data_IF_540030119235
#
_entry.id   IF_540030119235
#
_cell.length_a   1.000
_cell.length_b   1.000
_cell.length_c   1.000
_cell.angle_alpha   90.00
_cell.angle_beta   90.00
_cell.angle_gamma   90.00
#
_symmetry.space_group_name_H-M   'P 1'
#
loop_
_entity.id
_entity.type
_entity.pdbx_description
1 polymer ?
#
# COMPACT_ATOMS: atom_id res chain seq x y z
N UNK A 1 11.36 -13.24 -25.84
CA UNK A 1 12.82 -12.27 -25.77
C UNK A 1 13.06 -10.95 -26.12
N UNK A 2 13.18 -10.90 -27.67
CA UNK A 2 13.44 -9.92 -28.58
C UNK A 2 12.18 -8.97 -28.89
N UNK A 3 11.05 -9.56 -28.60
CA UNK A 3 9.45 -8.71 -28.29
C UNK A 3 9.37 -8.10 -26.96
N UNK A 4 9.86 -8.45 -25.84
CA UNK A 4 9.85 -7.93 -24.55
C UNK A 4 11.19 -6.92 -24.19
N UNK A 5 12.17 -7.21 -25.29
CA UNK A 5 13.14 -5.82 -24.88
C UNK A 5 12.68 -4.99 -25.79
N UNK A 6 12.10 -5.22 -26.68
CA UNK A 6 11.58 -3.82 -27.53
C UNK A 6 10.39 -3.53 -27.25
N UNK A 7 9.92 -4.01 -26.25
CA UNK A 7 8.43 -3.69 -25.73
C UNK A 7 9.06 -2.59 -24.70
N UNK A 8 9.73 -2.71 -23.76
CA UNK A 8 10.43 -1.91 -23.03
C UNK A 8 11.11 -0.73 -23.63
N UNK A 9 12.11 -0.74 -24.41
CA UNK A 9 12.50 0.11 -24.64
C UNK A 9 11.34 1.33 -25.56
N UNK A 10 10.01 1.16 -26.09
CA UNK A 10 9.06 2.04 -26.68
C UNK A 10 8.28 2.15 -25.36
N UNK A 11 8.13 1.84 -24.18
CA UNK A 11 7.51 2.01 -22.82
C UNK A 11 8.42 3.48 -22.36
N UNK A 12 10.11 3.25 -22.25
CA UNK A 12 11.00 4.31 -22.07
C UNK A 12 10.97 5.11 -23.18
N UNK A 13 10.72 4.99 -24.15
CA UNK A 13 10.78 6.28 -25.30
C UNK A 13 9.35 6.64 -25.52
N UNK A 14 8.14 5.85 -24.74
CA UNK A 14 7.11 6.96 -24.38
C UNK A 14 7.21 7.72 -23.36
N UNK A 15 8.44 7.71 -22.33
CA UNK A 15 8.60 8.23 -20.74
C UNK A 15 7.75 7.49 -19.95
N UNK A 16 7.56 6.19 -19.64
CA UNK A 16 7.52 5.43 -18.82
C UNK A 16 8.97 4.60 -18.34
N UNK A 17 8.53 4.32 -17.03
CA UNK A 17 10.11 3.54 -16.76
C UNK A 17 9.41 1.87 -16.75
N UNK A 18 9.88 1.15 -17.11
CA UNK A 18 9.96 0.14 -17.31
C UNK A 18 10.62 -0.68 -16.43
N UNK A 19 9.73 -1.35 -15.73
CA UNK A 19 10.59 -2.65 -14.86
C UNK A 19 10.22 -4.34 -15.26
N UNK A 20 11.43 -5.02 -15.13
CA UNK A 20 11.31 -5.94 -15.63
C UNK A 20 10.99 -7.39 -14.48
N UNK A 21 9.85 -8.11 -14.71
CA UNK A 21 9.11 -8.92 -13.57
C UNK A 21 9.42 -10.21 -14.02
N UNK A 22 9.10 -10.46 -13.06
CA UNK A 22 8.38 -12.45 -12.76
C UNK A 22 6.79 -12.13 -12.83
N UNK A 23 5.93 -12.64 -13.43
CA UNK A 23 4.42 -12.48 -12.88
C UNK A 23 3.91 -10.99 -12.35
N UNK A 24 3.13 -11.10 -11.49
CA UNK A 24 3.20 -9.48 -10.99
C UNK A 24 4.26 -9.01 -9.58
N UNK A 25 5.57 -10.14 -9.40
CA UNK A 25 6.70 -9.47 -8.74
C UNK A 25 7.66 -8.92 -9.42
N UNK A 26 8.22 -7.40 -8.78
CA UNK A 26 9.48 -7.23 -9.54
C UNK A 26 10.21 -7.25 -8.14
N UNK A 27 10.85 -8.21 -8.82
CA UNK A 27 12.42 -9.17 -8.00
C UNK A 27 13.35 -8.78 -8.46
N UNK A 28 13.55 -7.37 -8.91
CA UNK A 28 14.89 -6.60 -9.47
C UNK A 28 15.36 -5.74 -8.23
N UNK A 29 16.81 -6.07 -7.50
CA UNK A 29 17.21 -5.66 -6.49
C UNK A 29 17.41 -3.88 -6.45
N UNK A 30 16.77 -3.23 -5.57
CA UNK A 30 16.76 -1.84 -5.47
C UNK A 30 15.95 -0.88 -6.55
N UNK A 31 14.68 -2.03 -7.25
CA UNK A 31 14.17 -1.23 -8.13
C UNK A 31 13.42 0.11 -7.68
N UNK A 32 12.97 0.81 -6.96
CA UNK A 32 12.22 1.69 -6.76
C UNK A 32 13.36 2.82 -6.81
N UNK A 33 15.08 2.95 -6.53
CA UNK A 33 15.33 4.30 -6.92
C UNK A 33 16.28 3.68 -7.98
N UNK A 34 16.46 2.66 -8.82
CA UNK A 34 17.65 2.25 -9.77
C UNK A 34 16.85 3.24 -11.28
N UNK A 35 17.89 4.07 -11.92
CA UNK A 35 17.45 4.36 -13.15
C UNK A 35 16.97 3.76 -13.90
N UNK A 36 16.25 3.56 -14.81
CA UNK A 36 15.71 3.16 -15.78
C UNK A 36 16.25 3.36 -17.11
N UNK A 37 17.15 2.71 -17.64
CA UNK A 37 17.82 3.12 -19.33
C UNK A 37 17.80 2.48 -20.18
N UNK A 38 17.98 3.07 -21.16
CA UNK A 38 18.43 1.73 -22.73
C UNK A 38 19.51 0.71 -22.00
N UNK A 39 20.52 0.77 -21.51
CA UNK A 39 21.84 -0.16 -21.45
C UNK A 39 21.35 -1.19 -20.43
N UNK A 40 20.29 -0.29 -19.36
CA UNK A 40 19.80 -1.71 -18.31
C UNK A 40 19.09 -2.76 -19.30
N UNK A 41 18.12 -2.22 -19.94
CA UNK A 41 17.38 -2.87 -20.69
C UNK A 41 17.78 -3.78 -22.05
N UNK A 42 19.26 -3.40 -22.54
CA UNK A 42 19.63 -3.71 -23.61
C UNK A 42 20.71 -5.00 -23.24
N UNK A 43 21.23 -4.55 -22.15
CA UNK A 43 22.85 -5.32 -21.68
C UNK A 43 22.41 -5.88 -20.35
N UNK A 44 21.45 -5.71 -19.65
CA UNK A 44 21.50 -6.62 -18.21
C UNK A 44 19.86 -7.18 -18.40
N UNK A 45 18.54 -6.56 -18.55
CA UNK A 45 17.67 -7.62 -18.67
C UNK A 45 16.88 -8.68 -19.35
N UNK A 46 17.99 -7.83 -20.97
CA UNK A 46 17.57 -8.87 -22.33
C UNK A 46 18.28 -10.57 -22.18
N UNK A 47 19.37 -10.40 -21.35
CA UNK A 47 19.74 -11.87 -20.94
C UNK A 47 18.84 -12.52 -20.04
N UNK A 48 18.10 -11.54 -19.23
CA UNK A 48 17.61 -12.85 -18.18
C UNK A 48 16.17 -13.40 -18.40
N UNK A 49 16.05 -14.37 -18.94
CA UNK A 49 15.52 -15.21 -19.71
C UNK A 49 13.79 -15.49 -18.47
N UNK A 50 14.12 -15.17 -17.29
CA UNK A 50 12.90 -15.28 -16.31
C UNK A 50 12.03 -14.24 -16.30
N UNK A 51 12.33 -12.77 -16.72
CA UNK A 51 11.56 -11.90 -16.81
C UNK A 51 11.20 -11.84 -18.09
N UNK A 52 9.62 -12.73 -17.97
CA UNK A 52 8.58 -12.25 -18.70
C UNK A 52 7.82 -11.39 -18.74
N UNK A 53 7.43 -10.97 -17.79
CA UNK A 53 6.37 -9.93 -17.63
C UNK A 53 7.30 -8.58 -17.58
N UNK A 54 6.81 -7.49 -17.59
CA UNK A 54 6.81 -5.82 -17.32
C UNK A 54 5.52 -5.22 -16.81
N UNK A 55 6.41 -4.27 -15.58
CA UNK A 55 5.45 -3.57 -14.81
C UNK A 55 5.91 -2.34 -15.23
N UNK A 56 5.23 -0.81 -14.84
CA UNK A 56 5.80 0.44 -14.91
C UNK A 56 5.72 0.85 -13.38
N UNK A 57 6.81 1.50 -12.87
CA UNK A 57 6.99 2.40 -11.50
C UNK A 57 6.50 3.35 -12.25
N UNK A 58 5.36 3.76 -10.76
CA UNK A 58 4.53 4.82 -10.87
C UNK A 58 5.45 6.06 -10.55
N UNK A 59 5.50 6.94 -11.45
CA UNK A 59 6.18 8.22 -11.12
C UNK A 59 6.40 9.12 -12.26
N UNK A 60 6.89 10.29 -12.77
CA UNK A 60 6.81 11.34 -13.26
C UNK A 60 5.54 11.77 -13.84
N UNK A 61 4.73 12.19 -12.49
CA UNK A 61 3.77 12.70 -12.79
C UNK A 61 2.38 11.88 -13.18
N UNK A 62 2.91 10.13 -13.57
CA UNK A 62 1.85 9.20 -13.62
C UNK A 62 1.14 8.58 -12.34
N UNK A 63 0.15 8.20 -12.46
CA UNK A 63 -1.03 8.38 -11.55
C UNK A 63 -1.44 6.58 -12.40
N UNK A 64 -2.01 5.89 -10.82
CA UNK A 64 -2.75 4.61 -11.47
C UNK A 64 -3.81 4.77 -10.31
N UNK A 65 -4.98 4.58 -11.06
CA UNK A 65 -6.13 4.20 -10.63
C UNK A 65 -6.73 2.69 -10.30
N UNK A 66 -6.09 1.83 -9.12
CA UNK A 66 -6.61 0.64 -9.09
C UNK A 66 -8.08 0.48 -8.56
N UNK A 67 -8.57 -0.34 -9.44
CA UNK A 67 -10.28 -0.34 -9.29
C UNK A 67 -9.75 -2.01 -8.85
N UNK A 68 -9.66 -2.68 -7.58
CA UNK A 68 -9.62 -3.77 -6.75
C UNK A 68 -11.72 -4.61 -6.50
N UNK A 69 -12.20 -4.31 -7.35
CA UNK A 69 -13.55 -4.52 -7.31
C UNK A 69 -14.18 -5.77 -8.44
N UNK A 70 -14.23 -6.83 -7.61
CA UNK A 70 -14.55 -8.54 -8.78
C UNK A 70 -16.04 -8.05 -8.53
N UNK A 71 -17.12 -7.16 -9.40
CA UNK A 71 -18.26 -7.40 -9.35
C UNK A 71 -18.48 -6.61 -10.50
N UNK A 72 -18.85 -7.58 -11.48
CA UNK A 72 -19.29 -7.04 -13.25
C UNK A 72 -20.31 -6.19 -12.69
N UNK A 73 -21.59 -6.25 -12.21
CA UNK A 73 -22.39 -5.03 -12.02
C UNK A 73 -21.95 -3.76 -11.50
N UNK A 74 -21.21 -3.65 -10.58
CA UNK A 74 -20.77 -2.90 -9.89
C UNK A 74 -19.68 -1.78 -10.69
N UNK A 75 -18.96 -2.63 -11.10
CA UNK A 75 -17.74 -2.10 -12.20
C UNK A 75 -18.29 -1.29 -13.52
N UNK A 76 -19.19 -1.73 -13.93
CA UNK A 76 -19.86 -0.94 -14.69
C UNK A 76 -20.17 0.38 -14.31
N UNK A 77 -21.39 0.29 -13.49
CA UNK A 77 -21.83 1.59 -12.49
C UNK A 77 -20.42 2.54 -12.24
N UNK A 78 -20.04 1.94 -11.55
CA UNK A 78 -18.48 2.49 -11.38
C UNK A 78 -18.01 3.15 -12.29
N UNK A 79 -17.58 2.92 -13.40
CA UNK A 79 -16.87 2.72 -14.36
C UNK A 79 -17.88 4.16 -15.10
N UNK A 80 -19.02 3.97 -15.47
CA UNK A 80 -19.54 4.94 -15.58
C UNK A 80 -19.69 6.59 -15.20
N UNK A 81 -19.83 6.00 -14.01
CA UNK A 81 -19.72 7.19 -13.08
C UNK A 81 -18.67 7.97 -12.94
N UNK A 82 -17.07 7.81 -13.12
CA UNK A 82 -15.68 7.62 -13.29
C UNK A 82 -15.72 8.36 -14.56
N UNK A 83 -16.17 7.77 -15.23
CA UNK A 83 -15.73 8.40 -16.81
C UNK A 83 -16.50 10.11 -16.78
N UNK A 84 -17.47 10.44 -16.28
CA UNK A 84 -18.09 12.12 -15.45
C UNK A 84 -17.32 12.49 -14.77
N UNK A 85 -16.45 12.19 -13.78
CA UNK A 85 -15.61 12.67 -13.08
C UNK A 85 -14.01 12.85 -13.06
N UNK A 86 -13.93 11.91 -14.44
CA UNK A 86 -12.21 12.05 -14.41
C UNK A 86 -12.71 11.69 -16.33
N UNK A 87 -12.89 12.61 -17.37
CA UNK A 87 -12.95 12.65 -18.72
C UNK A 87 -11.79 11.90 -18.97
N UNK A 88 -11.54 11.07 -19.49
CA UNK A 88 -10.59 10.45 -20.57
C UNK A 88 -9.55 9.67 -19.88
N UNK A 89 -9.93 9.25 -18.47
CA UNK A 89 -9.52 8.30 -17.93
C UNK A 89 -9.43 7.02 -18.15
N UNK A 90 -10.19 6.72 -18.55
CA UNK A 90 -10.60 5.54 -19.40
C UNK A 90 -9.40 5.08 -21.20
N UNK A 91 -8.85 5.96 -20.92
CA UNK A 91 -7.95 5.91 -22.42
C UNK A 91 -7.08 4.65 -22.27
N UNK A 92 -6.25 4.46 -21.04
CA UNK A 92 -5.34 3.27 -20.80
C UNK A 92 -5.76 3.09 -19.46
N UNK A 93 -6.57 1.92 -20.14
CA UNK A 93 -8.03 0.65 -18.99
C UNK A 93 -6.98 -0.70 -19.02
N UNK A 94 -6.13 -1.12 -18.14
CA UNK A 94 -5.79 -2.37 -17.84
C UNK A 94 -6.70 -3.39 -17.46
N UNK A 95 -7.07 -4.29 -18.13
CA UNK A 95 -7.57 -5.88 -17.20
C UNK A 95 -7.17 -6.47 -16.54
N UNK A 96 -7.06 -7.03 -15.50
CA UNK A 96 -6.48 -8.17 -14.28
C UNK A 96 -7.14 -9.53 -14.15
N UNK A 97 -7.31 -10.12 -12.92
CA UNK A 97 -7.67 -11.05 -12.67
C UNK A 97 -9.68 -10.84 -12.42
N UNK A 98 -10.63 -11.45 -12.74
CA UNK A 98 -11.94 -10.79 -12.61
C UNK A 98 -12.26 -9.89 -13.76
N UNK A 99 -13.37 -9.04 -12.49
CA UNK A 99 -13.65 -7.58 -12.94
C UNK A 99 -12.81 -6.52 -12.81
N UNK A 100 -11.81 -7.01 -12.07
CA UNK A 100 -10.61 -5.17 -11.57
C UNK A 100 -9.91 -5.00 -12.83
N UNK A 101 -9.69 -3.58 -12.75
CA UNK A 101 -9.56 -2.99 -13.72
C UNK A 101 -8.18 -1.67 -13.05
N UNK A 102 -7.30 -1.48 -13.93
CA UNK A 102 -6.33 -0.59 -13.35
C UNK A 102 -6.30 0.68 -14.93
N UNK A 103 -6.71 2.25 -14.18
CA UNK A 103 -6.55 3.17 -15.41
C UNK A 103 -5.45 3.86 -15.09
N UNK A 104 -4.54 3.98 -15.83
CA UNK A 104 -3.28 5.03 -16.13
C UNK A 104 -3.39 6.58 -16.57
N UNK A 105 -3.63 7.33 -15.69
CA UNK A 105 -3.24 8.76 -16.25
C UNK A 105 -2.36 9.57 -15.54
N UNK A 106 -2.11 11.12 -15.83
CA UNK A 106 -1.64 11.73 -14.98
C UNK A 106 -2.06 12.72 -14.01
N UNK A 107 -1.21 12.49 -12.88
CA UNK A 107 -1.37 13.98 -11.87
C UNK A 107 -0.90 14.98 -12.22
N UNK A 108 -2.14 16.12 -11.61
CA UNK A 108 -1.16 17.51 -11.28
C UNK A 108 0.10 17.73 -10.12
N UNK A 109 -0.28 16.68 -8.75
CA UNK A 109 0.11 16.95 -7.82
C UNK A 109 1.33 15.49 -7.19
N UNK A 110 2.02 15.15 -7.20
CA UNK A 110 2.36 14.17 -6.46
C UNK A 110 1.95 13.67 -4.86
N UNK A 111 1.32 12.09 -5.66
CA UNK A 111 0.87 11.89 -3.75
C UNK A 111 1.15 10.36 -3.63
N UNK A 112 0.98 9.92 -2.49
CA UNK A 112 1.81 8.19 -2.59
C UNK A 112 0.32 7.52 -2.51
N UNK A 113 -0.78 7.40 -1.28
CA UNK A 113 -1.27 6.58 -2.11
C UNK A 113 -2.98 7.63 -1.50
N UNK A 114 -4.30 7.46 -2.32
CA UNK A 114 -5.24 7.85 -2.06
C UNK A 114 -6.28 6.70 -2.21
N UNK A 115 -7.11 5.93 -0.82
CA UNK A 115 -7.87 5.12 -1.07
C UNK A 115 -9.10 4.91 -0.57
N UNK A 116 -9.83 4.01 -0.76
CA UNK A 116 -11.38 4.18 -0.19
C UNK A 116 -11.08 3.18 0.85
N UNK A 117 -12.10 3.16 1.92
CA UNK A 117 -12.41 2.15 2.86
C UNK A 117 -12.32 0.52 1.62
N UNK A 118 -11.95 -0.09 2.46
CA UNK A 118 -12.11 -1.81 1.53
C UNK A 118 -13.80 -2.27 2.19
N UNK A 119 -14.51 -3.16 1.53
CA UNK A 119 -16.06 -3.40 1.30
C UNK A 119 -15.86 -5.06 0.92
N UNK A 120 -16.80 -5.38 1.59
CA UNK A 120 -17.24 -6.64 1.41
C UNK A 120 -18.62 -7.12 0.72
N UNK A 121 -18.72 -7.32 -0.73
CA UNK A 121 -20.07 -7.50 -1.05
C UNK A 121 -21.21 -8.59 -0.22
N UNK A 122 -22.45 -8.50 -0.37
CA UNK A 122 -23.04 -9.22 0.24
C UNK A 122 -22.74 -10.24 0.22
N UNK A 123 -22.80 -11.02 1.53
CA UNK A 123 -22.79 -12.44 1.73
C UNK A 123 -21.29 -13.01 1.69
N UNK A 124 -20.13 -12.10 1.22
CA UNK A 124 -18.78 -12.62 1.60
C UNK A 124 -18.42 -12.22 3.03
N UNK A 125 -17.25 -13.23 3.84
CA UNK A 125 -16.92 -12.67 4.74
C UNK A 125 -15.53 -12.00 4.25
N UNK A 126 -14.70 -11.49 5.49
CA UNK A 126 -13.53 -10.87 5.14
C UNK A 126 -12.47 -11.99 4.73
N UNK A 127 -12.50 -13.13 5.41
CA UNK A 127 -11.79 -14.20 4.37
C UNK A 127 -12.02 -14.47 2.83
N UNK A 128 -12.92 -14.17 2.26
CA UNK A 128 -13.84 -14.11 0.60
C UNK A 128 -12.78 -13.21 -0.02
N UNK A 129 -11.76 -12.32 0.86
CA UNK A 129 -10.85 -10.65 0.13
C UNK A 129 -12.26 -9.72 0.29
N UNK A 130 -11.80 -8.50 1.02
CA UNK A 130 -11.90 -7.24 0.34
C UNK A 130 -12.10 -6.54 -0.98
N UNK A 131 -12.69 -5.61 -0.63
CA UNK A 131 -12.84 -4.98 -2.17
C UNK A 131 -12.61 -3.46 -1.91
N UNK A 132 -12.17 -2.58 -3.26
CA UNK A 132 -11.78 -1.15 -2.71
C UNK A 132 -11.30 -0.67 -4.03
N UNK A 133 -10.91 1.01 -4.11
CA UNK A 133 -10.11 1.74 -4.84
C UNK A 133 -8.68 1.82 -4.26
N UNK A 134 -7.82 1.92 -4.68
CA UNK A 134 -6.58 2.87 -4.06
C UNK A 134 -5.98 3.66 -5.73
N UNK A 135 -5.22 4.87 -5.61
CA UNK A 135 -4.60 6.17 -6.75
C UNK A 135 -3.22 5.93 -5.74
N UNK A 136 -2.36 5.56 -6.89
CA UNK A 136 -1.10 5.71 -6.67
C UNK A 136 -0.14 7.21 -7.11
N UNK A 137 0.02 8.52 -6.87
CA UNK A 137 0.55 9.25 -7.56
C UNK A 137 1.77 9.49 -7.48
N UNK A 138 2.95 8.69 -7.42
CA UNK A 138 4.21 8.96 -7.83
C UNK A 138 5.19 9.45 -7.04
N UNK A 139 4.64 10.13 -5.38
CA UNK A 139 5.08 10.67 -4.75
C UNK A 139 6.31 9.65 -4.03
N UNK A 140 6.04 8.06 -4.13
CA UNK A 140 6.46 7.01 -3.55
C UNK A 140 6.58 6.20 -4.69
N UNK A 141 7.98 5.76 -5.08
CA UNK A 141 7.90 4.45 -5.88
C UNK A 141 7.41 3.38 -5.76
N UNK A 142 6.38 2.92 -7.07
CA UNK A 142 5.48 1.79 -6.86
C UNK A 142 5.82 1.09 -8.04
N UNK A 143 5.53 -0.49 -7.56
CA UNK A 143 5.81 -1.15 -9.19
C UNK A 143 4.21 -1.58 -9.20
N UNK A 144 3.35 -1.11 -10.42
CA UNK A 144 2.31 -1.08 -10.96
C UNK A 144 2.37 -2.37 -12.46
N UNK A 145 2.43 -3.94 -12.48
CA UNK A 145 2.15 -4.33 -13.44
C UNK A 145 1.20 -4.23 -14.50
N UNK A 146 1.38 -4.62 -15.63
CA UNK A 146 1.60 -3.89 -17.26
C UNK A 146 1.16 -4.96 -18.39
N UNK A 147 2.58 -5.39 -18.14
CA UNK A 147 2.15 -6.64 -19.89
C UNK A 147 2.95 -7.72 -19.12
N UNK A 148 2.28 -8.96 -19.85
CA UNK A 148 2.50 -10.47 -19.56
C UNK A 148 1.80 -10.86 -18.22
N UNK A 149 2.36 -11.70 -17.58
CA UNK A 149 1.32 -12.55 -16.63
C UNK A 149 1.26 -12.13 -15.78
N UNK A 150 -0.29 -11.84 -15.37
CA UNK A 150 -0.64 -11.31 -13.50
C UNK A 150 -0.28 -12.66 -12.62
N UNK A 151 -0.75 -14.05 -13.05
CA UNK A 151 -0.57 -15.12 -12.29
C UNK A 151 0.13 -15.93 -13.59
N UNK A 152 1.01 -16.36 -13.30
CA UNK A 152 1.97 -17.10 -13.98
C UNK A 152 1.25 -18.51 -15.11
N UNK A 153 1.28 -18.55 -16.49
CA UNK A 153 0.50 -19.47 -17.36
C UNK A 153 -0.91 -19.50 -16.61
N UNK A 154 -1.89 -18.12 -16.06
CA UNK A 154 -3.30 -18.43 -15.81
C UNK A 154 -3.66 -17.65 -15.69
N UNK A 155 -3.17 -16.27 -16.19
CA UNK A 155 -3.90 -14.87 -15.79
C UNK A 155 -2.93 -13.83 -16.74
N UNK A 156 -3.17 -12.93 -18.06
CA UNK A 156 -2.24 -12.32 -18.38
C UNK A 156 -3.34 -10.91 -18.63
N UNK A 157 -2.27 -10.11 -18.49
CA UNK A 157 -2.53 -8.47 -17.97
C UNK A 157 -3.41 -8.12 -19.58
N UNK A 158 -4.28 -7.63 -19.98
CA UNK A 158 -4.83 -7.29 -21.35
C UNK A 158 -5.19 -5.71 -21.24
N UNK A 159 -5.01 -4.94 -22.02
CA UNK A 159 -5.25 -3.22 -22.53
C UNK A 159 -6.42 -3.59 -23.19
N UNK A 160 -7.76 -2.38 -22.78
CA UNK A 160 -8.94 -2.38 -23.23
C UNK A 160 -8.80 -0.90 -24.45
N UNK A 161 -8.07 -1.55 -25.67
CA UNK A 161 -8.24 -0.33 -26.64
C UNK A 161 -6.19 -0.22 -26.50
N UNK A 162 -6.09 0.97 -26.48
CA UNK A 162 -4.77 1.54 -26.47
C UNK A 162 -3.80 1.09 -24.95
N UNK A 163 -3.01 1.35 -24.74
CA UNK A 163 -1.75 0.70 -23.94
C UNK A 163 -0.44 1.72 -23.75
N UNK A 164 0.18 2.02 -23.00
CA UNK A 164 1.16 2.52 -22.42
C UNK A 164 2.35 2.42 -23.53
N UNK A 165 2.35 1.45 -24.73
CA UNK A 165 3.38 1.17 -25.79
C UNK A 165 3.23 1.64 -27.04
N UNK A 166 1.77 2.22 -27.29
CA UNK A 166 1.08 2.86 -28.36
C UNK A 166 0.83 4.45 -27.57
N UNK A 167 0.64 5.24 -26.80
CA UNK A 167 0.77 6.27 -26.27
C UNK A 167 1.74 6.17 -24.97
N UNK A 168 1.63 7.60 -25.61
CA UNK A 168 3.05 8.64 -24.70
C UNK A 168 2.48 8.81 -23.34
N UNK A 169 3.18 9.20 -22.10
CA UNK A 169 2.76 9.31 -21.26
C UNK A 169 2.35 10.83 -21.35
N UNK A 170 2.95 11.79 -21.87
CA UNK A 170 2.48 13.12 -21.89
C UNK A 170 1.26 13.37 -22.28
N UNK A 171 0.67 12.33 -23.19
CA UNK A 171 -0.64 12.03 -23.73
C UNK A 171 -1.73 11.64 -22.81
N UNK A 172 -1.48 11.30 -21.48
CA UNK A 172 -2.36 10.83 -20.76
C UNK A 172 -3.24 12.47 -19.88
N UNK A 173 -4.56 11.96 -19.94
CA UNK A 173 -5.40 13.06 -19.04
C UNK A 173 -4.89 13.69 -17.89
N UNK A 174 -4.32 14.47 -17.38
CA UNK A 174 -4.07 14.97 -16.19
C UNK A 174 -5.08 15.14 -14.91
N UNK A 175 -4.95 14.84 -13.99
CA UNK A 175 -5.88 15.25 -12.93
C UNK A 175 -5.42 15.67 -11.19
N UNK A 176 -6.30 16.37 -11.10
CA UNK A 176 -5.80 16.90 -9.50
C UNK A 176 -5.86 15.70 -8.39
N UNK A 177 -5.28 16.03 -7.26
CA UNK A 177 -5.92 15.18 -5.88
C UNK A 177 -7.38 15.91 -5.68
N UNK A 178 -7.83 16.49 -5.99
CA UNK A 178 -9.30 16.67 -5.37
C UNK A 178 -10.02 16.03 -5.95
N UNK A 179 -9.55 15.97 -7.61
CA UNK A 179 -10.76 15.18 -8.56
C UNK A 179 -10.49 13.41 -8.62
N UNK A 180 -8.94 13.07 -7.36
CA UNK A 180 -9.00 11.54 -7.23
C UNK A 180 -9.46 11.41 -5.72
N UNK A 181 -9.95 12.48 -5.00
CA UNK A 181 -10.55 12.42 -3.50
C UNK A 181 -12.48 11.92 -4.37
N UNK A 182 -12.65 13.15 -5.00
CA UNK A 182 -14.10 12.84 -5.53
C UNK A 182 -14.32 11.78 -6.55
N UNK A 183 -13.67 11.12 -6.81
CA UNK A 183 -13.52 9.23 -7.63
C UNK A 183 -13.92 8.61 -6.46
N UNK A 184 -13.09 8.77 -5.68
CA UNK A 184 -13.03 7.98 -4.46
C UNK A 184 -14.62 7.99 -3.35
N UNK A 185 -15.16 8.90 -3.34
CA UNK A 185 -15.66 9.12 -2.64
C UNK A 185 -17.09 8.62 -3.64
N UNK A 186 -17.18 8.90 -4.64
CA UNK A 186 -18.29 8.40 -5.67
C UNK A 186 -17.99 6.66 -5.43
N UNK A 187 -17.37 6.22 -5.48
CA UNK A 187 -16.80 5.09 -5.57
C UNK A 187 -17.57 4.29 -3.82
N UNK A 188 -16.85 4.92 -3.09
CA UNK A 188 -17.51 4.46 -1.61
C UNK A 188 -19.23 5.14 -1.88
N UNK A 189 -20.26 5.94 -2.76
CA UNK A 189 -21.25 6.13 -2.46
C UNK A 189 -21.52 4.80 -2.91
N UNK A 190 -21.51 4.42 -4.41
CA UNK A 190 -21.54 3.15 -4.76
C UNK A 190 -22.00 1.68 -4.22
N UNK A 191 -20.74 1.84 -3.54
CA UNK A 191 -20.73 0.39 -3.09
C UNK A 191 -21.51 0.39 -1.91
N UNK A 192 -21.39 1.08 -0.94
CA UNK A 192 -22.63 1.43 0.24
C UNK A 192 -23.92 1.64 -0.47
N UNK A 193 -24.63 2.10 -1.73
CA UNK A 193 -25.86 2.33 -2.38
C UNK A 193 -26.61 0.74 -2.37
N UNK A 194 -25.24 -0.20 -2.84
CA UNK A 194 -25.37 -1.83 -3.22
C UNK A 194 -25.13 -2.40 -2.13
N UNK A 195 -25.76 -2.23 -0.76
CA UNK A 195 -25.65 -2.51 0.30
C UNK A 195 -24.32 -3.15 1.03
N UNK A 196 -23.06 -3.15 0.15
CA UNK A 196 -21.85 -3.52 0.70
C UNK A 196 -21.55 -3.24 2.22
N UNK A 197 -20.75 -3.86 2.93
CA UNK A 197 -20.56 -3.45 4.12
C UNK A 197 -18.63 -2.90 4.16
N UNK A 198 -18.38 -1.90 5.07
CA UNK A 198 -17.07 -2.06 5.42
C UNK A 198 -16.82 -2.89 6.34
N UNK A 199 -14.96 -2.93 5.68
CA UNK A 199 -14.31 -3.63 6.85
C UNK A 199 -14.11 -3.19 7.42
N UNK A 200 -14.01 -4.03 8.53
CA UNK A 200 -13.70 -3.44 10.57
C UNK A 200 -12.64 -2.95 10.22
N UNK A 201 -12.28 -2.13 10.94
CA UNK A 201 -11.12 -1.07 10.88
C UNK A 201 -10.50 -0.66 10.07
N UNK A 202 -10.94 -0.86 8.69
CA UNK A 202 -10.29 0.06 6.88
C UNK A 202 -10.49 1.53 7.51
N UNK A 203 -9.88 1.87 6.92
CA UNK A 203 -9.60 3.48 6.93
C UNK A 203 -9.38 3.61 5.14
N UNK A 204 -9.94 4.83 4.66
CA UNK A 204 -10.05 5.55 3.83
C UNK A 204 -9.43 7.17 3.87
N UNK A 205 -8.92 7.77 2.69
CA UNK A 205 -8.42 8.80 2.23
C UNK A 205 -7.07 8.37 1.79
N UNK A 206 -6.01 9.60 1.66
CA UNK A 206 -4.51 9.64 1.76
C UNK A 206 -3.64 8.85 2.59
N UNK A 207 -2.58 8.09 2.42
CA UNK A 207 -2.04 7.57 3.46
C UNK A 207 -0.69 8.84 3.32
N UNK A 208 -0.91 8.88 5.22
CA UNK A 208 -0.10 9.41 5.70
C UNK A 208 0.76 8.01 6.44
N UNK A 209 2.30 7.49 6.48
CA UNK A 209 2.74 5.99 6.49
C UNK A 209 2.34 6.09 8.02
N UNK A 210 0.82 5.00 8.69
CA UNK A 210 0.86 5.07 9.65
C UNK A 210 2.05 3.52 10.10
N UNK A 211 2.39 3.75 11.48
CA UNK A 211 3.41 2.76 11.54
C UNK A 211 3.18 2.47 13.49
N UNK A 212 3.38 1.05 13.74
CA UNK A 212 2.85 0.87 15.05
C UNK A 212 3.94 0.15 15.46
N UNK A 213 4.20 0.23 16.33
CA UNK A 213 5.27 -0.19 17.34
C UNK A 213 4.99 -1.70 18.23
N UNK A 214 3.97 -2.82 17.97
CA UNK A 214 4.03 -3.75 18.37
C UNK A 214 3.73 -4.95 18.15
N UNK A 215 5.22 -5.07 17.40
CA UNK A 215 5.73 -6.21 16.69
C UNK A 215 6.68 -7.02 18.01
N UNK A 216 6.22 -8.00 18.96
CA UNK A 216 6.99 -8.22 20.19
C UNK A 216 7.48 -10.18 19.98
N UNK A 217 8.55 -10.25 20.85
CA UNK A 217 8.81 -11.81 20.82
C UNK A 217 7.77 -12.75 21.02
N UNK A 218 7.58 -13.97 20.71
CA UNK A 218 6.81 -14.20 20.90
C UNK A 218 5.84 -14.72 19.87
N UNK A 219 5.13 -13.86 18.71
CA UNK A 219 4.56 -14.21 18.03
C UNK A 219 4.84 -14.51 16.91
N UNK A 220 3.69 -15.43 16.26
CA UNK A 220 4.11 -16.34 15.56
C UNK A 220 3.30 -15.82 14.15
N UNK A 221 3.83 -16.03 12.64
CA UNK A 221 3.56 -15.56 11.15
C UNK A 221 3.50 -16.82 10.12
N UNK A 222 2.52 -17.35 10.16
CA UNK A 222 2.02 -18.36 9.15
C UNK A 222 2.01 -17.89 7.56
N UNK A 223 3.48 -18.27 7.10
CA UNK A 223 3.67 -17.44 5.86
C UNK A 223 3.34 -18.06 4.86
N UNK A 224 3.06 -17.34 3.61
CA UNK A 224 2.53 -18.18 2.42
C UNK A 224 3.34 -18.82 1.79
N UNK A 225 4.90 -19.42 2.64
CA UNK A 225 5.73 -20.40 1.76
C UNK A 225 5.16 -22.33 2.73
N UNK A 226 3.89 -21.97 3.47
CA UNK A 226 4.21 -22.80 4.52
C UNK A 226 4.37 -23.35 5.69
N UNK A 227 5.11 -22.06 6.02
CA UNK A 227 6.14 -21.84 7.42
C UNK A 227 5.97 -20.97 7.99
N UNK A 228 5.15 -21.52 9.44
CA UNK A 228 5.21 -20.54 10.50
C UNK A 228 6.34 -20.08 10.87
N UNK A 229 6.92 -18.69 11.41
CA UNK A 229 7.89 -17.63 11.45
C UNK A 229 8.12 -17.53 12.92
N UNK A 230 8.70 -16.86 13.89
CA UNK A 230 8.76 -16.56 15.09
C UNK A 230 9.50 -14.78 14.73
N UNK A 231 8.95 -13.60 15.26
CA UNK A 231 9.37 -12.72 15.16
C UNK A 231 11.15 -12.71 15.11
N UNK A 232 12.06 -13.48 15.70
CA UNK A 232 13.14 -13.67 15.66
C UNK A 232 13.89 -14.13 14.23
N UNK A 233 13.26 -15.48 13.88
CA UNK A 233 13.56 -15.44 12.71
C UNK A 233 13.10 -14.62 11.40
N UNK A 234 12.06 -13.98 11.21
CA UNK A 234 12.02 -13.04 10.27
C UNK A 234 13.11 -11.67 10.26
N UNK A 235 13.31 -11.49 11.78
CA UNK A 235 14.62 -9.97 11.78
C UNK A 235 15.54 -10.60 11.29
N UNK A 236 15.95 -11.93 11.50
CA UNK A 236 17.16 -12.38 10.47
C UNK A 236 16.96 -12.18 9.54
N UNK A 237 16.14 -12.98 8.42
CA UNK A 237 15.89 -12.63 7.06
C UNK A 237 15.71 -11.55 6.58
N UNK A 238 15.00 -10.17 7.56
CA UNK A 238 14.72 -9.29 7.11
C UNK A 238 16.61 -8.60 6.84
N UNK A 239 17.36 -9.31 7.99
CA UNK A 239 18.97 -7.93 7.71
C UNK A 239 19.49 -8.87 6.41
N UNK A 240 19.19 -10.15 5.99
CA UNK A 240 19.79 -10.47 5.13
C UNK A 240 18.94 -10.36 3.35
N UNK A 241 18.15 -9.80 3.95
CA UNK A 241 17.37 -9.24 2.44
C UNK A 241 16.37 -10.62 1.64
N UNK A 242 16.35 -10.97 2.79
CA UNK A 242 15.71 -12.49 2.52
C UNK A 242 14.19 -12.91 2.85
N UNK A 243 13.39 -11.50 2.69
CA UNK A 243 11.74 -11.96 2.78
C UNK A 243 11.49 -11.09 1.71
N UNK A 244 12.17 -10.91 0.84
CA UNK A 244 11.25 -10.37 -0.52
C UNK A 244 10.54 -11.31 -1.29
N UNK A 245 9.05 -10.83 -1.61
CA UNK A 245 8.37 -11.27 -1.84
C UNK A 245 7.36 -12.45 -1.17
N UNK A 246 7.85 -12.28 0.47
CA UNK A 246 7.83 -13.13 1.62
C UNK A 246 6.25 -12.45 2.17
N UNK A 247 5.18 -13.18 2.21
CA UNK A 247 3.45 -12.84 2.77
C UNK A 247 2.94 -13.65 3.99
N UNK A 248 2.19 -13.52 5.00
CA UNK A 248 1.96 -13.84 5.77
C UNK A 248 0.47 -13.53 6.16
N UNK A 249 -0.53 -14.34 7.14
CA UNK A 249 -1.81 -14.02 7.75
C UNK A 249 -1.51 -13.10 8.17
N UNK A 250 -2.80 -12.40 8.98
CA UNK A 250 -3.25 -11.70 9.89
C UNK A 250 -3.31 -12.31 11.20
N UNK A 251 -3.22 -13.90 11.17
CA UNK A 251 -3.43 -14.62 12.41
C UNK A 251 -2.89 -14.35 14.11
N UNK A 252 -1.75 -13.45 13.94
CA UNK A 252 -0.88 -13.08 14.77
C UNK A 252 -1.38 -11.70 15.36
N UNK A 253 -2.36 -10.84 14.82
CA UNK A 253 -2.93 -9.82 14.89
C UNK A 253 -4.63 -10.01 15.06
N UNK A 254 -5.11 -10.96 14.39
CA UNK A 254 -6.37 -11.33 14.46
C UNK A 254 -7.00 -12.56 15.18
N UNK A 255 -6.15 -12.97 15.30
CA UNK A 255 -6.27 -14.32 16.12
C UNK A 255 -6.30 -15.65 14.92
N UNK A 256 -6.26 -17.17 14.90
CA UNK A 256 -5.99 -18.01 14.76
C UNK A 256 -6.82 -18.20 13.11
N UNK A 257 -8.36 -17.42 13.02
CA UNK A 257 -9.40 -17.24 12.01
C UNK A 257 -8.87 -16.49 10.92
N UNK A 258 -8.23 -15.91 11.20
CA UNK A 258 -7.30 -15.09 10.12
C UNK A 258 -6.31 -16.18 8.85
N UNK A 259 -6.80 -16.36 8.10
CA UNK A 259 -5.99 -17.62 7.15
C UNK A 259 -5.32 -17.51 6.31
N UNK A 260 -5.58 -16.33 5.51
CA UNK A 260 -5.70 -15.75 4.12
C UNK A 260 -3.82 -15.04 4.51
N UNK A 261 -2.64 -15.86 4.18
CA UNK A 261 -1.70 -15.72 4.09
C UNK A 261 -1.17 -15.29 3.41
N UNK A 262 -1.98 -14.38 2.38
CA UNK A 262 -1.09 -13.17 1.14
C UNK A 262 -1.51 -11.98 1.61
N UNK A 263 -2.06 -12.07 2.89
CA UNK A 263 -2.92 -10.77 3.52
C UNK A 263 -2.09 -9.83 3.77
N UNK A 264 -0.60 -9.93 4.85
CA UNK A 264 0.28 -9.03 5.31
C UNK A 264 1.63 -9.32 4.44
N UNK A 265 1.81 -7.97 3.78
CA UNK A 265 3.39 -8.06 3.38
C UNK A 265 4.58 -7.99 4.32
N UNK A 266 5.43 -8.97 4.45
CA UNK A 266 6.71 -8.90 5.53
C UNK A 266 7.64 -8.52 4.31
N UNK A 267 8.47 -7.25 4.96
CA UNK A 267 9.52 -6.51 4.09
C UNK A 267 10.54 -5.67 5.36
N UNK A 268 11.27 -5.36 4.88
CA UNK A 268 12.21 -4.45 5.72
C UNK A 268 12.41 -3.28 5.42
N UNK A 269 13.24 -2.03 6.46
CA UNK A 269 13.60 -0.71 5.92
C UNK A 269 14.56 -0.88 5.66
N UNK A 270 15.31 0.65 5.23
CA UNK A 270 16.42 0.71 4.14
C UNK A 270 17.93 0.05 5.79
N UNK A 271 17.81 -0.06 7.19
CA UNK A 271 18.51 -0.16 7.46
C UNK A 271 18.05 -1.15 8.21
N UNK A 272 17.68 -1.92 7.44
CA UNK A 272 17.42 -3.78 7.90
C UNK A 272 16.46 -3.94 9.29
N UNK A 273 15.09 -3.38 9.85
CA UNK A 273 14.70 -3.68 10.39
C UNK A 273 13.15 -4.14 9.83
N UNK A 274 12.46 -5.05 10.53
CA UNK A 274 11.39 -5.71 9.67
C UNK A 274 10.08 -5.06 9.50
N UNK A 275 9.48 -5.09 9.05
CA UNK A 275 8.28 -4.49 8.81
C UNK A 275 7.14 -5.49 8.59
N UNK A 276 5.98 -5.68 8.81
CA UNK A 276 4.52 -6.28 8.61
C UNK A 276 3.39 -5.15 8.19
N UNK A 277 3.42 -5.24 6.67
CA UNK A 277 2.19 -4.24 6.71
C UNK A 277 0.88 -5.26 6.42
N UNK A 278 -0.02 -4.75 6.90
CA UNK A 278 -1.10 -5.24 6.90
C UNK A 278 -1.89 -4.59 6.06
N UNK A 279 -2.48 -4.83 4.62
CA UNK A 279 -3.41 -4.48 3.51
C UNK A 279 -4.63 -4.04 3.75
N UNK A 280 -5.39 -4.75 4.38
CA UNK A 280 -6.83 -3.81 4.82
C UNK A 280 -6.94 -2.94 5.24
N UNK A 281 -5.94 -2.76 6.71
CA UNK A 281 -6.00 -1.18 7.20
C UNK A 281 -5.14 -0.47 6.85
N UNK A 282 -3.78 -1.22 6.32
CA UNK A 282 -2.96 -0.08 5.36
C UNK A 282 -1.61 0.21 6.29
N UNK A 283 -1.83 -0.29 7.74
CA UNK A 283 -0.93 0.08 8.95
C UNK A 283 0.59 -0.56 8.64
N UNK A 284 1.36 -0.10 8.85
CA UNK A 284 3.33 -0.48 8.47
C UNK A 284 3.34 -1.23 10.31
N UNK A 285 3.40 -2.39 10.28
CA UNK A 285 3.59 -2.63 12.12
C UNK A 285 5.24 -3.12 12.26
N UNK A 286 5.95 -2.61 13.11
CA UNK A 286 7.15 -2.38 13.43
C UNK A 286 8.04 -3.31 14.71
N UNK A 287 8.74 -3.64 14.72
CA UNK A 287 8.98 -4.35 16.23
C UNK A 287 9.36 -3.34 17.25
N UNK A 288 8.46 -3.32 18.20
CA UNK A 288 8.52 -2.71 19.19
C UNK A 288 10.00 -2.82 19.84
N UNK A 289 10.45 -1.51 20.37
CA UNK A 289 12.10 -1.09 20.93
C UNK A 289 11.94 -0.95 22.61
N UNK A 290 12.49 -1.30 23.11
CA UNK A 290 12.32 -0.46 24.46
C UNK A 290 12.45 1.32 24.44
N UNK A 291 12.98 1.61 23.77
CA UNK A 291 13.09 3.17 23.09
C UNK A 291 11.47 3.51 22.96
N UNK A 292 10.92 2.45 22.25
CA UNK A 292 9.34 3.24 21.99
C UNK A 292 8.29 3.02 23.48
N UNK A 293 8.68 2.31 24.63
CA UNK A 293 8.48 2.15 25.64
C UNK A 293 8.81 3.63 26.75
N UNK A 294 9.97 4.08 26.09
CA UNK A 294 10.24 5.46 26.87
C UNK A 294 9.95 6.32 26.22
N UNK A 295 9.46 6.87 24.91
CA UNK A 295 8.77 7.41 24.23
C UNK A 295 7.43 7.64 24.52
N UNK A 296 6.83 6.47 24.78
CA UNK A 296 5.17 6.50 25.37
C UNK A 296 5.26 7.34 26.44
N UNK A 297 5.68 6.60 27.63
CA UNK A 297 6.24 7.27 28.62
C UNK A 297 6.61 8.74 28.71
N UNK A 298 7.47 9.53 27.93
CA UNK A 298 8.18 10.42 27.95
C UNK A 298 6.50 11.41 27.50
N UNK A 299 5.61 11.34 26.67
CA UNK A 299 4.52 11.26 25.59
C UNK A 299 3.29 11.65 26.43
N UNK A 300 3.33 10.34 27.73
CA UNK A 300 1.76 10.60 28.44
C UNK A 300 2.75 11.63 30.00
N UNK A 301 3.96 12.02 30.20
CA UNK A 301 4.45 12.59 31.52
C UNK A 301 4.06 13.80 30.43
N UNK A 302 3.90 14.01 28.97
CA UNK A 302 4.51 15.81 28.40
C UNK A 302 2.30 15.92 28.40
N UNK A 303 1.65 15.04 28.30
CA UNK A 303 0.37 15.08 28.11
C UNK A 303 -0.23 15.28 28.94
N UNK A 304 0.09 14.66 30.57
CA UNK A 304 -0.18 15.41 31.82
C UNK A 304 0.18 16.21 32.18
N UNK A 305 1.27 17.35 31.86
CA UNK A 305 1.32 18.18 31.75
C UNK A 305 2.83 18.31 33.19
N UNK A 306 3.63 19.53 33.04
CA UNK A 306 4.52 19.87 34.21
C UNK A 306 2.92 21.30 35.09
N UNK A 307 3.22 20.44 36.40
CA UNK A 307 2.32 21.43 37.40
C UNK A 307 2.87 22.73 37.09
N UNK A 308 1.81 23.30 37.04
CA UNK A 308 1.91 25.21 36.82
C UNK A 308 2.67 25.63 38.14
N UNK A 309 3.46 26.97 37.90
CA UNK A 309 4.22 27.59 39.08
C UNK A 309 2.90 27.67 40.04
N UNK A 310 1.67 27.67 39.64
CA UNK A 310 0.43 28.07 40.73
C UNK A 310 0.08 26.88 41.44
N UNK A 311 0.27 25.68 40.69
CA UNK A 311 0.21 24.26 41.20
C UNK A 311 1.00 23.72 42.18
N UNK A 312 2.15 24.34 42.25
CA UNK A 312 3.27 24.19 42.93
C UNK A 312 3.13 25.33 44.16
N UNK A 313 2.96 26.49 43.80
CA UNK A 313 2.48 27.32 44.95
C UNK A 313 0.88 26.43 45.76
N UNK A 314 0.04 26.42 44.97
CA UNK A 314 -0.87 25.56 46.11
C UNK A 314 -0.43 24.66 46.79
N UNK A 315 0.10 23.67 46.24
CA UNK A 315 0.57 22.54 47.12
C UNK A 315 1.74 23.18 48.43
N UNK A 316 2.63 24.17 48.02
CA UNK A 316 3.48 24.58 49.50
C UNK A 316 2.41 25.38 50.30
N UNK A 317 1.25 25.97 49.67
CA UNK A 317 0.49 27.08 50.65
C UNK A 317 -0.66 25.53 51.37
N UNK A 318 -1.19 24.74 50.81
CA UNK A 318 -1.82 23.41 51.73
C UNK A 318 -0.77 22.66 52.46
N UNK A 319 0.77 22.73 52.60
CA UNK A 319 1.41 22.52 53.32
C UNK A 319 1.63 23.14 54.50
N UNK A 320 1.52 24.64 54.46
CA UNK A 320 1.93 25.27 55.24
C UNK A 320 0.74 25.50 56.19
N UNK A 321 -0.69 25.18 55.62
CA UNK A 321 -1.66 25.31 56.41
C UNK A 321 -1.95 23.93 57.14
N UNK A 322 -1.50 23.11 56.44
CA UNK A 322 -1.42 21.42 57.59
C UNK A 322 -0.19 21.44 58.84
N UNK A 323 0.82 22.29 58.17
CA UNK A 323 1.93 22.39 59.68
C UNK A 323 1.32 23.45 60.52
N UNK A 324 0.68 24.31 60.16
CA UNK A 324 -0.22 25.45 61.30
C UNK A 324 -1.20 24.61 62.09
N UNK A 325 -2.14 24.06 61.72
CA UNK A 325 -3.04 23.25 62.42
C UNK A 325 -2.72 22.18 63.03
N UNK A 326 -1.48 21.87 62.84
CA UNK A 326 -0.69 20.68 63.85
C UNK A 326 0.16 21.54 64.96
N UNK A 327 -0.10 22.79 65.10
CA UNK A 327 0.75 23.67 66.33
C UNK A 327 -0.36 23.92 67.10
N UNK A 328 -1.39 23.91 66.88
CA UNK A 328 -2.83 24.04 68.01
C UNK A 328 -3.55 23.29 68.48
N UNK A 329 -2.75 22.47 69.03
CA UNK A 329 -2.84 21.30 70.07
C UNK A 329 -1.76 21.61 71.27
#
# INVERSE_FOLDING_TARGET
MKEITALRLTLLANGYAPLASIDKLCVLPNWPRSPVDEALITRRWARMRRYTATGIRVENGLAVIDLDVDNVPAMAELAERLKGILPGAFLLCRHGKGAKIALFVRTAEPFKRICSKRWLKPGDTAEGGAHGAEIFGGASARYFGAFGWHTLDRIKYRWAGNSPADTPLDRLPVFTKKQFFAAIDAIECILRRRGWQVVERSVGGENVAHRVHDLVEGMAFECNDGVTRTLSELQEMARLDAVQGLRCSASWLEGPTAKRTDRCLIGHTATGQLTVVENDSGVTHMVKTDIDDIIAEKLRRLAAGKPTALDIINEEWRRRDRARAGKRK
#
